data_IF_289544871239
#
_entry.id   IF_289544871239
#
_cell.length_a   1.000
_cell.length_b   1.000
_cell.length_c   1.000
_cell.angle_alpha   90.00
_cell.angle_beta   90.00
_cell.angle_gamma   90.00
#
_symmetry.space_group_name_H-M   'P 1'
#
loop_
_entity.id
_entity.type
_entity.pdbx_description
1 polymer ?
#
# COMPACT_ATOMS: atom_id res chain seq x y z
N UNK A 1 -15.25 -18.46 7.36
CA UNK A 1 -14.42 -17.94 5.84
C UNK A 1 -13.27 -16.77 6.72
N UNK A 2 -12.23 -17.29 6.55
CA UNK A 2 -10.58 -16.32 6.96
C UNK A 2 -11.13 -14.92 6.55
N UNK A 3 -11.50 -13.88 7.81
CA UNK A 3 -10.62 -12.90 8.03
C UNK A 3 -10.76 -11.73 7.05
N UNK A 4 -11.77 -11.10 6.21
CA UNK A 4 -11.34 -9.85 5.29
C UNK A 4 -10.93 -9.71 5.03
N UNK A 5 -10.10 -10.54 4.08
CA UNK A 5 -8.58 -9.84 3.28
C UNK A 5 -8.99 -9.97 1.97
N UNK A 6 -8.65 -9.19 1.39
CA UNK A 6 -8.58 -8.95 0.02
C UNK A 6 -7.43 -9.22 -1.02
N UNK A 7 -8.11 -9.69 -1.81
CA UNK A 7 -6.55 -10.24 -3.06
C UNK A 7 -6.56 -9.25 -4.11
N UNK A 8 -5.34 -8.74 -4.49
CA UNK A 8 -5.05 -8.44 -5.94
C UNK A 8 -3.53 -8.87 -6.51
N UNK A 9 -3.57 -10.08 -7.05
CA UNK A 9 -2.46 -10.66 -7.52
C UNK A 9 -1.82 -11.34 -6.29
N UNK A 10 -0.58 -10.99 -6.42
CA UNK A 10 0.28 -11.37 -4.76
C UNK A 10 0.32 -10.48 -3.89
N UNK A 11 -0.54 -9.34 -3.53
CA UNK A 11 -1.17 -9.04 -2.86
C UNK A 11 -2.16 -9.33 -1.91
N UNK A 12 -2.31 -9.01 -0.61
CA UNK A 12 -3.33 -9.30 0.43
C UNK A 12 -3.62 -7.94 1.23
N UNK A 13 -4.58 -8.06 1.40
CA UNK A 13 -4.74 -6.36 2.21
C UNK A 13 -5.74 -6.71 3.33
N UNK A 14 -6.04 -6.46 4.64
CA UNK A 14 -7.52 -5.71 5.33
C UNK A 14 -8.28 -4.78 5.59
N UNK A 15 -9.29 -4.83 4.36
CA UNK A 15 -9.77 -3.06 4.84
C UNK A 15 -10.40 -2.40 6.21
N UNK A 16 -10.26 -3.80 7.04
CA UNK A 16 -10.80 -4.03 8.89
C UNK A 16 -9.54 -3.17 8.96
N UNK A 17 -8.66 -3.54 8.66
CA UNK A 17 -6.78 -2.96 9.41
C UNK A 17 -6.40 -1.96 9.13
N UNK A 18 -7.16 -0.96 8.77
CA UNK A 18 -6.07 0.76 8.87
C UNK A 18 -5.17 0.91 8.98
N UNK A 19 -4.46 1.05 8.70
CA UNK A 19 -3.14 1.82 9.40
C UNK A 19 -2.90 3.06 9.68
N UNK A 20 -3.38 3.66 8.52
CA UNK A 20 -3.25 4.99 8.32
C UNK A 20 -4.41 5.65 7.22
N UNK A 21 -4.46 6.81 7.30
CA UNK A 21 -5.17 7.87 6.35
C UNK A 21 -4.23 8.79 5.97
N UNK A 22 -3.92 9.32 4.84
CA UNK A 22 -3.42 10.52 4.01
C UNK A 22 -4.34 11.32 3.95
N UNK A 23 -3.85 12.57 3.17
CA UNK A 23 -4.53 13.61 2.73
C UNK A 23 -4.92 12.93 1.14
N UNK A 24 -6.28 13.65 0.60
CA UNK A 24 -6.54 13.28 -0.87
C UNK A 24 -7.06 11.86 -0.64
N UNK A 25 -7.64 11.54 0.08
CA UNK A 25 -8.78 10.11 0.32
C UNK A 25 -7.75 8.84 0.32
N UNK A 26 -6.20 8.96 0.52
CA UNK A 26 -4.93 7.82 0.39
C UNK A 26 -5.52 7.24 1.89
N UNK A 27 -5.75 5.98 1.93
CA UNK A 27 -5.50 4.73 3.00
C UNK A 27 -4.50 3.57 3.31
N UNK A 28 -4.09 3.71 3.93
CA UNK A 28 -2.92 2.66 4.26
C UNK A 28 -3.54 1.74 5.05
N UNK A 29 -3.51 0.37 4.51
CA UNK A 29 -4.01 -0.95 5.20
C UNK A 29 -2.99 -1.88 5.67
N UNK A 30 -3.29 -2.96 6.36
CA UNK A 30 -2.32 -3.59 6.34
C UNK A 30 -2.38 -5.03 5.57
N UNK A 31 -1.31 -5.54 4.82
CA UNK A 31 -1.06 -6.52 4.35
C UNK A 31 0.14 -7.34 4.13
N UNK A 32 -0.18 -8.52 3.27
CA UNK A 32 1.08 -8.81 2.45
C UNK A 32 1.08 -9.12 1.41
N UNK A 33 2.77 -9.47 0.82
CA UNK A 33 2.99 -9.13 -0.48
C UNK A 33 3.62 -10.73 -0.78
N UNK A 34 3.56 -11.38 -1.10
CA UNK A 34 4.33 -12.84 -1.34
C UNK A 34 4.78 -13.43 -0.26
N UNK A 35 3.65 -13.12 0.48
CA UNK A 35 4.06 -13.88 2.07
C UNK A 35 4.46 -13.17 3.37
N UNK A 36 4.93 -11.47 2.99
CA UNK A 36 5.56 -11.17 3.60
C UNK A 36 4.92 -9.91 3.93
N UNK A 37 4.55 -9.69 5.39
CA UNK A 37 4.02 -8.49 6.14
C UNK A 37 4.46 -7.16 4.86
N UNK A 38 3.84 -6.14 4.63
CA UNK A 38 3.56 -5.07 4.01
C UNK A 38 2.87 -3.77 4.32
N UNK A 39 2.93 -2.56 4.19
CA UNK A 39 1.55 -1.53 4.48
C UNK A 39 1.36 -1.64 3.09
N UNK A 40 0.21 -1.84 2.85
CA UNK A 40 -0.82 -1.22 1.59
C UNK A 40 -1.29 -0.01 1.33
N UNK A 41 -0.99 0.79 0.58
CA UNK A 41 -1.19 2.73 0.30
C UNK A 41 -2.04 2.48 -1.26
N UNK A 42 -3.71 2.56 -0.69
CA UNK A 42 -4.52 2.39 -1.70
C UNK A 42 -4.14 4.27 -1.86
N UNK A 43 -4.59 4.21 -3.40
CA UNK A 43 -4.55 5.95 -3.89
C UNK A 43 -5.48 5.77 -4.94
N UNK A 44 -6.48 6.83 -4.89
CA UNK A 44 -7.37 7.07 -5.78
C UNK A 44 -6.86 7.60 -6.92
N UNK A 45 -7.47 6.99 -7.90
CA UNK A 45 -7.34 7.28 -9.57
C UNK A 45 -6.98 8.58 -9.86
N UNK A 46 -7.58 10.08 -9.48
CA UNK A 46 -6.99 10.91 -10.20
C UNK A 46 -5.77 11.25 -9.71
N UNK A 47 -4.87 10.52 -8.83
CA UNK A 47 -3.78 11.00 -8.50
C UNK A 47 -2.80 9.85 -8.96
N UNK A 48 -3.34 8.84 -9.65
CA UNK A 48 -1.98 8.38 -10.26
C UNK A 48 -1.10 8.75 -10.58
N UNK A 49 -1.37 9.66 -11.68
CA UNK A 49 0.23 10.03 -11.77
C UNK A 49 1.25 10.71 -11.31
N UNK A 50 0.97 10.66 -9.34
CA UNK A 50 1.59 10.94 -8.50
C UNK A 50 2.35 10.15 -8.38
N UNK A 51 1.49 8.69 -8.41
CA UNK A 51 2.13 7.38 -7.89
C UNK A 51 3.53 7.02 -8.49
N UNK A 52 3.90 7.50 -10.06
CA UNK A 52 4.93 6.99 -10.57
C UNK A 52 5.87 7.81 -9.95
N UNK A 53 5.62 9.15 -9.53
CA UNK A 53 6.54 9.88 -9.04
C UNK A 53 7.12 9.10 -7.61
N UNK A 54 6.22 8.90 -7.12
CA UNK A 54 6.80 8.40 -5.48
C UNK A 54 7.02 7.32 -5.64
N UNK A 55 6.99 6.50 -6.25
CA UNK A 55 7.36 5.23 -6.29
C UNK A 55 8.73 4.75 -7.08
N UNK A 56 9.01 6.04 -7.50
CA UNK A 56 10.57 5.93 -8.46
C UNK A 56 11.78 6.56 -7.22
N UNK A 57 10.55 7.79 -6.23
CA UNK A 57 11.51 8.37 -5.43
C UNK A 57 11.65 7.38 -4.40
N UNK A 58 11.29 6.33 -3.95
CA UNK A 58 11.42 5.25 -3.00
C UNK A 58 11.97 4.47 -3.57
N UNK A 59 11.99 4.10 -4.48
CA UNK A 59 12.97 3.03 -5.43
C UNK A 59 14.45 3.45 -5.40
N UNK A 60 14.53 5.17 -5.66
CA UNK A 60 16.17 5.44 -5.57
C UNK A 60 16.65 5.30 -3.81
N UNK A 61 15.74 6.36 -3.19
CA UNK A 61 15.77 6.16 -2.01
C UNK A 61 16.01 4.61 -0.92
N UNK A 62 15.30 3.53 -1.60
CA UNK A 62 15.38 2.34 -0.62
C UNK A 62 16.67 1.59 -0.49
N UNK A 63 17.56 1.82 -1.15
CA UNK A 63 19.27 2.00 -1.09
C UNK A 63 19.70 2.24 0.55
N UNK A 64 18.93 3.34 1.44
CA UNK A 64 18.84 3.63 2.48
C UNK A 64 18.69 2.70 3.91
N UNK A 65 19.39 2.61 4.75
CA UNK A 65 18.88 1.72 5.72
C UNK A 65 17.68 2.69 7.14
N UNK A 66 17.53 3.43 6.65
CA UNK A 66 16.30 4.48 7.12
C UNK A 66 14.42 4.27 6.49
#
# INVERSE_FOLDING_TARGET
>A
AEDGWMKVGKLLYNPSEVLGRGCEGTVVYRGKFDGRDVAVKRVVSEFVRLVDREADLLRESDTHPN
#
